data_IF_090342391269
#
_entry.id   IF_090342391269
#
_cell.length_a   1.000
_cell.length_b   1.000
_cell.length_c   1.000
_cell.angle_alpha   90.00
_cell.angle_beta   90.00
_cell.angle_gamma   90.00
#
_symmetry.space_group_name_H-M   'P 1'
#
loop_
_entity.id
_entity.type
_entity.pdbx_description
1 polymer ?
#
# COMPACT_ATOMS: atom_id res chain seq x y z
N UNK A 1 9.77 52.86 23.01
CA UNK A 1 10.48 51.34 22.89
C UNK A 1 9.84 50.49 24.47
N UNK A 2 9.25 50.86 24.95
CA UNK A 2 8.50 49.62 25.46
C UNK A 2 7.33 49.11 24.55
N UNK A 3 6.80 49.62 24.08
CA UNK A 3 5.78 49.13 22.99
C UNK A 3 6.34 48.17 21.46
N UNK A 4 7.46 48.01 21.26
CA UNK A 4 8.56 47.65 20.37
C UNK A 4 9.03 45.86 20.79
N UNK A 5 9.04 46.24 22.31
CA UNK A 5 9.51 45.10 22.81
C UNK A 5 8.50 44.41 23.27
N UNK A 6 7.40 44.53 23.79
CA UNK A 6 6.23 44.00 23.69
C UNK A 6 5.50 43.23 22.42
N UNK A 7 5.64 43.73 21.26
CA UNK A 7 5.52 43.26 20.07
C UNK A 7 6.06 42.34 19.67
N UNK A 8 7.67 42.62 19.82
CA UNK A 8 8.86 41.85 19.72
C UNK A 8 8.41 40.11 20.03
N UNK A 9 8.06 40.35 21.60
CA UNK A 9 8.34 39.41 22.80
C UNK A 9 6.60 38.53 22.81
N UNK A 10 5.65 39.39 21.92
CA UNK A 10 4.35 37.85 21.58
C UNK A 10 4.81 37.40 19.89
N UNK A 11 5.36 37.80 19.10
CA UNK A 11 5.71 37.04 18.10
C UNK A 11 7.15 35.34 18.63
N UNK A 12 7.23 35.68 19.23
CA UNK A 12 8.35 34.67 19.15
C UNK A 12 7.37 33.59 19.61
N UNK A 13 7.54 32.34 18.93
CA UNK A 13 6.73 31.32 18.80
C UNK A 13 7.37 30.32 20.18
N UNK A 14 6.50 30.47 21.13
CA UNK A 14 6.14 29.62 22.57
C UNK A 14 6.53 28.02 21.62
N UNK A 15 6.81 26.88 22.40
CA UNK A 15 7.01 25.49 22.47
C UNK A 15 5.37 25.25 22.41
N UNK A 16 4.48 25.21 21.97
CA UNK A 16 3.38 24.52 22.18
C UNK A 16 3.86 22.57 22.64
N UNK A 17 3.59 22.59 23.74
CA UNK A 17 3.91 20.75 24.20
C UNK A 17 2.16 20.49 24.00
N UNK A 18 1.57 20.51 22.11
CA UNK A 18 1.02 19.36 22.08
C UNK A 18 1.06 18.25 22.19
N UNK A 19 0.94 17.51 23.08
CA UNK A 19 0.84 16.06 23.31
C UNK A 19 1.16 15.01 22.52
N UNK A 20 1.67 14.29 21.93
CA UNK A 20 1.56 13.42 20.84
C UNK A 20 0.97 12.96 20.06
N UNK A 21 -0.58 13.20 20.85
CA UNK A 21 -1.39 12.77 20.25
C UNK A 21 -2.09 13.60 18.47
N UNK A 22 -1.33 14.90 18.51
CA UNK A 22 -1.84 15.56 17.45
C UNK A 22 -0.96 15.25 16.39
N UNK A 23 0.35 14.79 16.52
CA UNK A 23 0.99 14.34 15.43
C UNK A 23 0.80 12.67 15.07
N UNK A 24 -0.26 11.91 15.23
CA UNK A 24 -1.07 11.21 15.01
C UNK A 24 -1.70 10.77 13.60
N UNK A 25 -2.28 12.32 13.95
CA UNK A 25 -3.90 12.66 12.76
C UNK A 25 -2.91 13.24 11.71
N UNK A 26 -1.55 13.80 11.70
CA UNK A 26 -0.88 14.48 10.55
C UNK A 26 0.30 13.13 9.87
N UNK A 27 0.53 12.18 10.10
CA UNK A 27 1.83 10.90 9.39
C UNK A 27 0.73 9.84 9.53
N UNK A 28 -0.43 9.29 9.20
CA UNK A 28 -1.42 8.47 9.51
C UNK A 28 -1.89 8.20 8.35
N UNK A 29 -2.53 8.73 7.29
CA UNK A 29 -3.45 8.71 6.03
C UNK A 29 -2.98 8.07 4.98
N UNK A 30 -1.82 9.07 4.11
CA UNK A 30 -1.87 9.29 3.09
C UNK A 30 -0.44 7.80 2.90
N UNK A 31 0.11 7.44 3.61
CA UNK A 31 1.23 6.77 3.58
C UNK A 31 1.20 5.11 3.80
N UNK A 32 0.05 4.68 4.74
CA UNK A 32 -0.51 3.58 5.15
C UNK A 32 -1.37 3.34 3.88
N UNK A 33 -1.82 4.01 3.17
CA UNK A 33 -2.56 3.85 1.84
C UNK A 33 -2.37 3.38 0.54
N UNK A 34 -0.71 3.67 0.70
CA UNK A 34 0.23 3.64 -0.53
C UNK A 34 0.96 1.93 -0.36
N UNK A 35 0.90 1.85 1.02
CA UNK A 35 1.44 0.23 1.30
C UNK A 35 0.17 -0.52 1.51
N UNK A 36 -0.79 -0.30 1.57
CA UNK A 36 -2.02 -1.09 1.44
C UNK A 36 -2.34 -1.50 0.13
N UNK A 37 -2.30 -0.61 -0.88
CA UNK A 37 -2.50 -0.09 -2.67
C UNK A 37 -1.38 -1.53 -3.36
N UNK A 38 -0.17 -1.53 -2.71
CA UNK A 38 0.97 -1.78 -3.36
C UNK A 38 0.72 -3.73 -2.50
N UNK A 39 0.66 -3.91 -1.35
CA UNK A 39 0.42 -5.20 -0.95
C UNK A 39 -0.67 -6.06 -1.40
N UNK A 40 -1.99 -4.70 -2.14
CA UNK A 40 -3.26 -5.83 -2.66
C UNK A 40 -2.56 -5.67 -4.10
N UNK A 41 -2.02 -5.27 -4.90
CA UNK A 41 -1.28 -5.96 -6.04
C UNK A 41 -0.68 -6.92 -6.34
N UNK A 42 0.18 -6.89 -5.33
CA UNK A 42 1.15 -8.04 -5.04
C UNK A 42 0.31 -9.69 -4.53
N UNK A 43 -0.19 -9.05 -3.80
CA UNK A 43 -1.57 -10.38 -3.47
C UNK A 43 -2.38 -10.72 -4.84
N UNK A 44 -2.90 -9.78 -5.77
CA UNK A 44 -3.78 -9.88 -6.77
C UNK A 44 -3.09 -10.84 -7.86
N UNK A 45 -1.51 -10.14 -7.78
CA UNK A 45 -0.22 -11.09 -8.68
C UNK A 45 -0.15 -12.52 -8.32
N UNK A 46 0.57 -12.82 -7.42
CA UNK A 46 0.35 -13.73 -6.65
C UNK A 46 -0.76 -15.08 -6.76
N UNK A 47 -1.77 -14.64 -6.42
CA UNK A 47 -3.21 -15.23 -6.85
C UNK A 47 -3.46 -15.71 -8.50
N UNK A 48 -3.32 -14.52 -9.33
CA UNK A 48 -3.55 -14.71 -10.74
C UNK A 48 -2.17 -16.06 -11.33
N UNK A 49 -0.80 -15.91 -10.59
CA UNK A 49 0.00 -16.69 -11.06
C UNK A 49 -0.40 -18.05 -10.27
N UNK A 50 -0.76 -18.54 -9.24
CA UNK A 50 -1.05 -19.85 -9.06
C UNK A 50 -2.14 -20.26 -9.42
N UNK A 51 -2.87 -19.25 -10.01
CA UNK A 51 -4.27 -20.29 -10.54
C UNK A 51 -3.95 -19.88 -12.25
N UNK A 52 -3.37 -19.63 -12.50
CA UNK A 52 -2.73 -19.25 -14.00
C UNK A 52 -1.77 -20.68 -14.34
N UNK A 53 -1.16 -21.17 -13.99
CA UNK A 53 -0.14 -22.25 -13.64
C UNK A 53 -1.22 -23.56 -13.40
N UNK A 54 -2.26 -23.18 -12.54
CA UNK A 54 -3.04 -24.76 -12.38
C UNK A 54 -3.70 -24.61 -13.88
N UNK A 55 -4.19 -23.31 -14.92
CA UNK A 55 -5.20 -23.79 -15.83
C UNK A 55 -4.32 -24.45 -16.77
N UNK A 56 -3.04 -24.03 -17.28
CA UNK A 56 -1.95 -24.27 -17.69
C UNK A 56 -1.90 -25.82 -17.71
N UNK A 57 -1.91 -26.30 -16.89
CA UNK A 57 -1.52 -27.95 -16.43
C UNK A 57 -2.62 -28.89 -16.86
N UNK A 58 -3.83 -27.84 -16.77
CA UNK A 58 -4.70 -28.62 -17.19
C UNK A 58 -5.20 -28.78 -18.76
N UNK A 59 -4.65 -27.77 -19.32
CA UNK A 59 -4.76 -27.53 -20.70
C UNK A 59 -3.82 -28.41 -21.79
N UNK A 60 -2.50 -28.24 -21.29
CA UNK A 60 -1.15 -29.09 -21.46
C UNK A 60 -1.60 -30.84 -21.29
N UNK A 61 -2.61 -31.04 -20.22
CA UNK A 61 -3.46 -32.77 -20.11
C UNK A 61 -4.36 -32.79 -21.15
N UNK A 62 -5.32 -31.87 -21.18
CA UNK A 62 -6.23 -32.33 -22.21
C UNK A 62 -5.97 -32.26 -23.47
N UNK A 63 -4.87 -31.59 -24.06
CA UNK A 63 -4.29 -31.55 -25.13
C UNK A 63 -3.49 -33.26 -25.45
N UNK A 64 -2.49 -33.36 -24.53
CA UNK A 64 -1.92 -34.47 -24.55
C UNK A 64 -2.95 -35.89 -24.25
N UNK A 65 -4.08 -35.83 -24.00
CA UNK A 65 -5.24 -36.55 -23.54
C UNK A 65 -5.69 -36.63 -25.44
N UNK A 66 -5.70 -35.76 -25.99
CA UNK A 66 -6.60 -35.37 -27.22
C UNK A 66 -5.49 -36.07 -28.26
N UNK A 67 -3.95 -35.96 -28.28
CA UNK A 67 -3.50 -36.35 -29.28
C UNK A 67 -3.49 -37.86 -29.01
N UNK A 68 -2.99 -38.64 -27.96
CA UNK A 68 -3.05 -40.24 -27.88
C UNK A 68 -4.67 -40.83 -28.16
N UNK A 69 -5.63 -40.16 -28.12
CA UNK A 69 -6.62 -40.84 -28.37
C UNK A 69 -6.94 -40.91 -30.17
N UNK A 70 -6.36 -39.77 -30.78
CA UNK A 70 -6.17 -39.69 -32.72
C UNK A 70 -5.56 -41.01 -33.37
N UNK A 71 -4.28 -41.43 -32.56
CA UNK A 71 -3.65 -42.80 -33.22
C UNK A 71 -4.08 -43.36 -33.02
N UNK A 72 -5.15 -44.11 -32.45
CA UNK A 72 -5.69 -45.37 -31.82
C UNK A 72 -6.50 -46.43 -33.01
#
# INVERSE_FOLDING_TARGET
MKNFLIISFTLLPSTAFAHYGHLGEALGHDHWLGAAAIGTAIALGLLNAVKGSKKRDEEEQEEVSTEEGQEA
#
